data_IF_441646301716
#
_entry.id   IF_441646301716
#
_cell.length_a   1.000
_cell.length_b   1.000
_cell.length_c   1.000
_cell.angle_alpha   90.00
_cell.angle_beta   90.00
_cell.angle_gamma   90.00
#
_symmetry.space_group_name_H-M   'P 1'
#
loop_
_entity.id
_entity.type
_entity.pdbx_description
1 polymer ?
#
# COMPACT_ATOMS: atom_id res chain seq x y z
N UNK A 1 -9.51 5.43 -13.31
CA UNK A 1 -8.26 5.64 -14.11
C UNK A 1 -7.74 4.70 -13.95
N UNK A 2 -7.49 3.89 -13.26
CA UNK A 2 -6.83 2.09 -12.95
C UNK A 2 -7.48 1.57 -13.56
N UNK A 3 -8.67 1.48 -13.86
CA UNK A 3 -9.55 0.34 -14.34
C UNK A 3 -9.02 -0.10 -15.84
N UNK A 4 -8.94 1.20 -16.64
CA UNK A 4 -8.29 0.93 -18.04
C UNK A 4 -7.09 0.44 -18.28
N UNK A 5 -6.13 -0.04 -17.17
CA UNK A 5 -5.00 -1.02 -17.23
C UNK A 5 -4.88 -2.33 -17.61
N UNK A 6 -5.63 -3.29 -17.82
CA UNK A 6 -6.02 -4.34 -17.43
C UNK A 6 -5.60 -5.14 -18.83
N UNK A 7 -4.76 -5.78 -18.92
CA UNK A 7 -3.74 -6.18 -20.48
C UNK A 7 -4.64 -7.20 -20.23
N UNK A 8 -5.83 -7.62 -19.75
CA UNK A 8 -6.35 -9.25 -20.08
C UNK A 8 -5.67 -10.18 -20.27
N UNK A 9 -4.88 -10.68 -19.57
CA UNK A 9 -3.34 -11.65 -19.31
C UNK A 9 -3.97 -12.67 -18.21
N UNK A 10 -4.11 -14.13 -18.58
CA UNK A 10 -4.25 -15.27 -17.78
C UNK A 10 -3.50 -15.43 -16.86
N UNK A 11 -3.76 -15.54 -15.80
CA UNK A 11 -2.99 -15.61 -14.65
C UNK A 11 -2.58 -14.45 -13.55
N UNK A 12 -3.32 -12.91 -14.56
CA UNK A 12 -3.48 -12.06 -13.83
C UNK A 12 -4.90 -11.58 -13.18
N UNK A 13 -4.72 -11.50 -11.94
CA UNK A 13 -6.16 -11.35 -11.30
C UNK A 13 -6.38 -9.82 -10.23
N UNK A 14 -6.83 -8.76 -11.10
CA UNK A 14 -7.17 -7.46 -10.68
C UNK A 14 -7.77 -7.41 -9.44
N UNK A 15 -7.53 -6.42 -8.75
CA UNK A 15 -8.01 -6.18 -7.13
C UNK A 15 -9.23 -4.89 -7.29
N UNK A 16 -10.49 -5.17 -7.02
CA UNK A 16 -11.72 -4.12 -6.89
C UNK A 16 -11.01 -3.29 -6.02
N UNK A 17 -11.85 -2.11 -6.54
CA UNK A 17 -11.41 -0.57 -6.06
C UNK A 17 -11.58 -0.79 -4.76
N UNK A 18 -12.43 -1.19 -3.78
CA UNK A 18 -12.18 -0.82 -2.83
C UNK A 18 -11.44 -1.70 -1.86
N UNK A 19 -10.48 -2.68 -2.41
CA UNK A 19 -9.16 -3.22 -1.56
C UNK A 19 -7.78 -2.49 -2.53
N UNK A 20 -8.20 -1.38 -3.15
CA UNK A 20 -6.72 -0.34 -3.59
C UNK A 20 -6.37 0.46 -2.09
N UNK A 21 -5.11 0.25 -1.91
CA UNK A 21 -4.50 0.89 -0.63
C UNK A 21 -3.56 1.15 -0.77
N UNK A 22 -2.73 2.10 -0.63
CA UNK A 22 -1.11 2.40 -0.04
C UNK A 22 -0.91 2.08 1.65
N UNK A 23 -0.05 0.30 1.57
CA UNK A 23 0.14 0.54 3.22
C UNK A 23 1.52 1.58 3.79
N UNK A 24 1.49 2.25 5.03
CA UNK A 24 2.49 2.74 5.17
C UNK A 24 3.24 2.00 5.92
N UNK A 25 2.98 0.68 7.51
CA UNK A 25 3.15 0.51 8.10
C UNK A 25 2.23 -1.53 7.97
N UNK A 26 3.31 -2.45 8.53
CA UNK A 26 2.44 -3.53 8.68
C UNK A 26 3.26 -3.61 10.34
N UNK A 27 2.29 -3.53 10.86
CA UNK A 27 1.99 -4.26 12.62
C UNK A 27 1.78 -5.30 12.99
N UNK A 28 2.13 -6.27 12.29
CA UNK A 28 2.13 -8.17 12.50
C UNK A 28 0.61 -8.09 13.63
N UNK A 29 0.92 -8.93 14.52
CA UNK A 29 -0.29 -9.22 15.40
C UNK A 29 -0.03 -8.21 16.48
N UNK A 30 -0.93 -7.89 17.15
CA UNK A 30 -1.05 -6.60 18.24
C UNK A 30 -1.91 -7.01 19.10
N UNK A 31 -1.17 -7.22 20.28
CA UNK A 31 -1.69 -7.57 21.32
C UNK A 31 -2.62 -6.62 22.02
N UNK A 32 -4.26 -7.08 22.49
CA UNK A 32 -5.00 -5.79 23.14
C UNK A 32 -4.74 -4.86 24.06
N UNK A 33 -3.61 -5.47 24.72
CA UNK A 33 -3.07 -4.41 25.87
C UNK A 33 -2.31 -3.17 25.25
N UNK A 34 -2.06 -3.47 23.84
CA UNK A 34 -1.26 -2.07 23.13
C UNK A 34 -2.11 -1.74 22.40
N UNK A 35 -3.14 -1.88 21.76
CA UNK A 35 -4.16 -1.65 20.91
C UNK A 35 -4.54 -0.22 21.11
N UNK A 36 -5.27 -0.09 22.28
CA UNK A 36 -5.41 1.74 22.98
C UNK A 36 -4.79 2.65 22.56
N UNK A 37 -3.07 2.05 23.21
CA UNK A 37 -1.76 3.16 22.80
C UNK A 37 -1.76 3.18 21.85
N UNK A 38 -1.59 1.99 21.14
CA UNK A 38 -1.53 2.80 19.80
C UNK A 38 -2.45 3.09 18.90
N UNK A 39 -3.85 3.40 18.71
CA UNK A 39 -4.57 4.28 18.86
C UNK A 39 -4.56 5.44 19.12
N UNK A 40 -3.77 5.99 20.17
CA UNK A 40 -3.77 7.23 20.88
C UNK A 40 -2.59 7.92 20.68
N UNK A 41 -2.04 7.04 20.06
CA UNK A 41 -0.33 7.66 19.63
C UNK A 41 -0.47 7.70 18.04
N UNK A 42 -1.47 7.14 17.34
CA UNK A 42 -1.70 7.65 15.90
C UNK A 42 -2.40 8.93 15.70
N UNK A 43 -3.03 8.45 16.92
CA UNK A 43 -4.20 9.86 16.76
C UNK A 43 -3.49 11.18 17.29
N UNK A 44 -2.42 11.09 17.38
CA UNK A 44 -1.68 12.45 17.77
C UNK A 44 -0.82 12.63 16.44
N UNK A 45 -0.80 11.70 15.03
CA UNK A 45 -0.20 11.72 14.06
C UNK A 45 -0.49 13.27 13.16
N UNK A 46 0.07 13.95 12.91
CA UNK A 46 -0.23 15.59 11.68
C UNK A 46 0.80 15.62 10.79
N UNK A 47 0.26 15.60 9.86
CA UNK A 47 1.01 16.36 8.32
C UNK A 47 -0.01 17.20 7.62
N UNK A 48 0.48 18.28 7.17
CA UNK A 48 -0.23 18.85 5.84
C UNK A 48 -0.92 18.28 4.99
N UNK A 49 -1.98 18.23 4.53
CA UNK A 49 -2.72 17.49 3.60
C UNK A 49 -1.89 17.81 2.34
N UNK A 50 -1.70 16.68 1.10
CA UNK A 50 -0.72 16.75 0.01
C UNK A 50 -1.21 15.95 -1.13
N UNK A 51 -0.96 16.08 -2.09
CA UNK A 51 -1.31 16.20 -3.31
C UNK A 51 0.07 14.67 -3.40
N UNK A 52 -0.62 13.30 -4.02
CA UNK A 52 0.22 11.90 -4.32
C UNK A 52 -0.11 11.43 -5.76
N UNK A 53 0.92 12.07 -6.57
CA UNK A 53 0.76 11.28 -7.80
C UNK A 53 0.63 9.93 -8.14
N UNK A 54 0.28 9.25 -8.86
CA UNK A 54 0.67 7.99 -8.82
C UNK A 54 1.18 7.93 -9.99
N UNK A 55 2.07 6.98 -10.67
CA UNK A 55 2.96 7.07 -11.53
C UNK A 55 4.01 5.81 -11.68
N UNK A 56 3.84 4.96 -12.99
CA UNK A 56 4.70 3.62 -13.03
C UNK A 56 3.89 2.27 -12.75
N UNK A 57 4.40 1.39 -12.89
CA UNK A 57 3.56 0.19 -13.35
C UNK A 57 4.62 -0.77 -12.82
N UNK A 58 5.13 -1.41 -11.87
CA UNK A 58 5.95 -2.24 -11.81
C UNK A 58 5.35 -3.38 -11.08
N UNK A 59 6.12 -4.57 -10.80
CA UNK A 59 6.42 -5.81 -10.36
C UNK A 59 6.98 -6.47 -9.02
N UNK A 60 6.17 -7.29 -7.69
CA UNK A 60 7.09 -7.75 -7.14
C UNK A 60 7.04 -9.06 -7.40
N UNK A 61 7.94 -9.74 -6.97
CA UNK A 61 8.38 -11.14 -7.28
C UNK A 61 8.49 -11.98 -6.08
N UNK A 62 7.55 -13.33 -6.41
CA UNK A 62 8.14 -13.86 -5.04
C UNK A 62 8.78 -15.56 -5.24
N UNK A 63 9.97 -15.99 -5.11
CA UNK A 63 10.13 -17.22 -5.39
C UNK A 63 10.96 -17.26 -6.85
N UNK A 64 11.19 -15.66 -7.71
CA UNK A 64 11.80 -15.43 -9.02
C UNK A 64 10.50 -15.82 -9.67
N UNK A 65 9.23 -15.49 -9.64
CA UNK A 65 7.92 -15.77 -10.17
C UNK A 65 7.59 -14.03 -9.74
N UNK A 66 6.62 -13.19 -10.75
CA UNK A 66 5.71 -12.63 -10.37
C UNK A 66 4.78 -12.69 -9.40
N UNK A 67 4.22 -12.22 -8.56
CA UNK A 67 3.36 -12.15 -7.20
C UNK A 67 2.19 -11.23 -7.35
N UNK A 68 3.24 -9.55 -7.47
CA UNK A 68 1.98 -8.34 -7.16
C UNK A 68 2.44 -7.62 -8.82
N UNK A 69 1.53 -6.96 -9.11
CA UNK A 69 1.67 -5.79 -9.81
C UNK A 69 0.90 -4.85 -8.88
N UNK A 70 2.15 -3.44 -9.35
CA UNK A 70 1.58 -1.91 -8.34
C UNK A 70 1.48 -1.08 -9.30
N UNK A 71 1.14 0.07 -8.73
CA UNK A 71 1.30 1.70 -9.73
C UNK A 71 2.40 2.08 -7.97
N UNK A 72 3.45 2.99 -8.88
CA UNK A 72 4.31 3.41 -7.90
C UNK A 72 3.79 4.70 -7.69
N UNK A 73 4.28 5.29 -6.06
CA UNK A 73 3.99 6.97 -6.44
C UNK A 73 6.08 7.58 -6.71
N UNK A 74 5.13 8.96 -7.41
CA UNK A 74 6.48 9.78 -7.88
C UNK A 74 7.54 9.87 -6.99
N UNK A 75 8.99 9.76 -7.51
CA UNK A 75 10.29 9.94 -6.69
C UNK A 75 10.21 10.66 -5.39
N UNK A 76 10.71 10.51 -4.59
CA UNK A 76 10.73 10.86 -3.04
C UNK A 76 10.01 11.88 -2.83
N UNK A 77 8.24 11.70 -2.72
CA UNK A 77 7.68 12.47 -2.57
C UNK A 77 7.82 12.64 -0.75
N UNK A 78 8.12 13.81 -0.35
CA UNK A 78 8.74 14.37 0.86
C UNK A 78 7.47 14.11 1.84
N UNK A 79 6.18 14.67 1.52
CA UNK A 79 5.27 14.36 2.56
C UNK A 79 4.77 13.43 2.98
N UNK A 80 4.82 12.48 2.00
CA UNK A 80 4.25 10.77 2.11
C UNK A 80 5.65 9.99 3.22
N UNK A 81 6.83 10.62 2.83
CA UNK A 81 7.78 9.83 3.97
C UNK A 81 8.25 9.99 4.78
N UNK A 82 7.41 11.84 5.28
CA UNK A 82 7.29 12.54 6.83
C UNK A 82 5.98 12.06 6.87
N UNK A 83 4.99 11.26 6.80
CA UNK A 83 3.76 10.85 7.12
C UNK A 83 4.24 9.46 7.43
N UNK A 84 5.20 8.28 6.69
CA UNK A 84 5.40 7.50 7.38
C UNK A 84 6.34 7.51 8.65
N UNK A 85 7.74 8.19 8.25
CA UNK A 85 8.12 8.30 9.74
C UNK A 85 7.09 8.57 11.16
N UNK A 86 6.56 9.43 10.98
CA UNK A 86 5.23 9.66 11.93
C UNK A 86 5.01 8.35 12.85
N UNK A 87 4.04 8.01 11.31
CA UNK A 87 3.89 6.70 11.71
C UNK A 87 4.41 5.37 12.77
N UNK A 88 5.73 5.43 12.00
CA UNK A 88 6.40 4.42 12.46
C UNK A 88 6.83 4.96 14.21
N UNK A 89 6.72 6.04 14.17
CA UNK A 89 7.47 6.83 15.67
C UNK A 89 5.88 6.91 17.05
N UNK A 90 4.58 6.62 15.95
CA UNK A 90 3.87 6.33 17.10
C UNK A 90 3.64 4.94 17.28
N UNK A 91 4.02 4.46 16.06
CA UNK A 91 3.73 2.90 16.47
C UNK A 91 5.03 2.41 17.65
N UNK A 92 6.44 2.87 17.59
CA UNK A 92 6.99 2.72 18.06
C UNK A 92 6.82 3.48 19.92
N UNK A 93 6.10 4.19 20.05
CA UNK A 93 5.64 5.34 21.24
C UNK A 93 5.07 4.47 21.64
N UNK A 94 3.94 3.40 20.99
CA UNK A 94 3.05 2.78 21.62
C UNK A 94 3.47 1.39 22.03
N UNK A 95 4.92 1.10 22.01
CA UNK A 95 5.22 -0.25 22.31
C UNK A 95 5.86 -1.23 21.77
N UNK A 96 5.75 -0.79 20.43
CA UNK A 96 5.33 -2.09 19.54
C UNK A 96 6.57 -1.77 18.66
N UNK A 97 6.73 -3.26 17.50
CA UNK A 97 8.21 -2.64 16.95
C UNK A 97 7.67 -1.93 15.64
N UNK A 98 8.36 -1.15 14.94
CA UNK A 98 8.91 -0.49 13.92
C UNK A 98 8.83 -1.71 12.93
N UNK A 99 8.10 -1.69 11.73
CA UNK A 99 8.48 -2.11 9.74
C UNK A 99 9.83 -1.76 9.53
N UNK A 100 11.02 -2.81 10.00
CA UNK A 100 11.98 -2.46 9.15
C UNK A 100 12.64 -2.61 8.14
N UNK A 101 11.42 -2.94 6.85
CA UNK A 101 11.87 -2.72 5.64
C UNK A 101 11.79 -1.87 5.40
N UNK A 102 12.17 -2.05 4.01
CA UNK A 102 12.78 0.15 3.34
C UNK A 102 10.90 0.50 2.89
N UNK A 103 10.64 1.23 3.04
CA UNK A 103 9.72 1.74 2.43
C UNK A 103 9.27 1.89 1.10
N UNK A 104 9.02 1.47 0.26
CA UNK A 104 8.53 1.24 -1.02
C UNK A 104 7.05 1.24 -1.26
N UNK A 105 6.98 2.97 -1.40
CA UNK A 105 5.94 2.94 -1.47
C UNK A 105 4.85 2.73 -2.81
N UNK A 106 3.33 2.21 -2.78
CA UNK A 106 2.87 1.79 -3.51
C UNK A 106 1.60 1.23 -3.48
N UNK A 107 0.74 1.56 -4.44
CA UNK A 107 -0.41 1.12 -4.78
C UNK A 107 -0.40 -0.65 -5.83
N UNK A 108 -1.13 -1.90 -4.77
CA UNK A 108 -1.21 -2.89 -5.87
C UNK A 108 -2.54 -2.90 -6.11
N UNK A 109 -2.64 -3.00 -7.35
CA UNK A 109 -3.32 -3.21 -8.38
C UNK A 109 -3.91 -4.32 -9.10
N UNK A 110 -2.95 -5.83 -8.87
CA UNK A 110 -3.34 -7.32 -9.45
C UNK A 110 -2.41 -8.00 -8.57
N UNK A 111 -2.94 -9.16 -8.69
CA UNK A 111 -2.49 -10.39 -8.15
C UNK A 111 -1.89 -11.49 -9.42
N UNK A 112 -0.45 -11.30 -9.56
CA UNK A 112 -0.46 -12.59 -10.37
C UNK A 112 -0.28 -14.02 -10.23
N UNK A 113 -0.29 -15.37 -10.87
CA UNK A 113 0.10 -16.14 -10.23
C UNK A 113 -0.18 -17.47 -11.96
N UNK A 114 1.08 -18.04 -11.60
CA UNK A 114 1.68 -18.70 -12.95
C UNK A 114 1.66 -18.22 -14.27
N UNK A 115 1.87 -16.70 -14.04
CA UNK A 115 2.17 -15.72 -15.11
C UNK A 115 3.53 -15.23 -15.12
N UNK A 116 4.70 -15.56 -16.21
CA UNK A 116 5.96 -15.61 -16.81
C UNK A 116 6.02 -13.79 -16.85
N UNK A 117 7.30 -12.76 -16.28
CA UNK A 117 7.52 -11.92 -16.11
C UNK A 117 8.14 -11.62 -17.62
N UNK A 118 8.17 -12.70 -18.58
CA UNK A 118 8.20 -11.85 -19.47
C UNK A 118 6.96 -11.89 -20.39
N UNK A 119 5.95 -12.29 -20.08
CA UNK A 119 4.38 -12.05 -20.19
C UNK A 119 3.97 -10.90 -19.77
N UNK A 120 4.58 -10.28 -18.53
CA UNK A 120 3.93 -8.75 -18.41
C UNK A 120 4.99 -7.61 -18.70
N UNK A 121 5.97 -8.15 -19.10
CA UNK A 121 7.19 -6.90 -19.86
C UNK A 121 6.35 -6.21 -20.96
N UNK A 122 5.81 -6.38 -21.61
CA UNK A 122 5.48 -5.61 -22.82
C UNK A 122 4.47 -4.93 -21.60
N UNK A 123 3.20 -4.41 -20.79
CA UNK A 123 2.39 -3.99 -20.17
C UNK A 123 3.29 -3.15 -19.26
N UNK A 124 4.45 -3.75 -18.53
CA UNK A 124 5.35 -3.31 -17.23
C UNK A 124 6.06 -2.11 -18.07
N UNK A 125 6.60 -2.22 -19.79
CA UNK A 125 7.34 -0.97 -20.49
C UNK A 125 6.25 -0.11 -20.94
N UNK A 126 4.78 -0.31 -21.37
CA UNK A 126 4.56 0.73 -21.77
C UNK A 126 3.87 1.86 -20.96
N UNK A 127 4.02 1.23 -19.50
CA UNK A 127 3.06 1.78 -18.17
C UNK A 127 4.63 1.95 -17.23
N UNK A 128 5.68 2.05 -17.33
CA UNK A 128 6.37 2.38 -16.62
C UNK A 128 6.83 3.13 -15.95
N UNK A 129 6.70 4.54 -17.27
CA UNK A 129 6.69 5.98 -16.83
C UNK A 129 5.51 6.59 -16.90
N UNK A 130 4.23 6.05 -17.19
CA UNK A 130 3.02 6.65 -16.91
C UNK A 130 2.50 7.53 -16.15
N UNK A 131 1.88 8.24 -16.10
CA UNK A 131 1.55 9.68 -15.00
C UNK A 131 -0.14 8.74 -15.15
N UNK A 132 -0.88 8.38 -14.02
CA UNK A 132 -2.00 8.22 -13.96
C UNK A 132 -2.62 9.05 -13.56
N UNK A 133 -2.52 9.63 -12.10
CA UNK A 133 -3.45 10.27 -11.73
C UNK A 133 -3.33 11.15 -10.26
N UNK A 134 -3.38 12.48 -9.99
CA UNK A 134 -3.21 13.14 -8.47
C UNK A 134 -3.98 12.49 -7.35
N UNK A 135 -3.95 12.23 -6.15
CA UNK A 135 -4.57 12.08 -4.96
C UNK A 135 -4.56 12.78 -4.02
N UNK A 136 -4.92 13.50 -3.63
CA UNK A 136 -5.17 14.24 -2.19
C UNK A 136 -5.13 13.23 -0.97
N UNK A 137 -3.66 12.82 -0.36
CA UNK A 137 -4.03 12.79 0.65
C UNK A 137 -4.84 13.56 1.92
N UNK A 138 -5.66 13.25 2.57
CA UNK A 138 -6.18 13.72 3.67
C UNK A 138 -5.71 13.25 4.97
N UNK A 139 -5.52 12.13 4.96
CA UNK A 139 -5.76 11.26 6.10
C UNK A 139 -4.66 9.83 6.20
N UNK A 140 -5.05 8.99 7.18
CA UNK A 140 -4.97 7.78 6.94
C UNK A 140 -5.64 6.56 7.82
N UNK A 141 -5.71 5.38 7.72
CA UNK A 141 -6.59 4.52 8.80
C UNK A 141 -5.74 3.54 8.94
N UNK A 142 -6.15 3.00 10.45
CA UNK A 142 -5.72 1.49 10.96
C UNK A 142 -6.92 0.83 10.22
N UNK A 143 -6.18 -0.62 9.81
CA UNK A 143 -7.22 -1.99 9.19
C UNK A 143 -6.56 -2.86 10.46
N UNK A 144 -7.45 -3.69 10.71
CA UNK A 144 -7.42 -5.12 11.10
C UNK A 144 -7.89 -6.35 9.86
N UNK A 145 -7.21 -7.31 9.95
CA UNK A 145 -7.06 -8.11 8.83
C UNK A 145 -7.25 -9.35 9.56
N UNK A 146 -8.60 -10.12 8.87
CA UNK A 146 -8.92 -11.73 9.55
C UNK A 146 -8.71 -12.69 7.82
N UNK A 147 -7.36 -13.43 7.96
CA UNK A 147 -7.65 -14.10 6.86
C UNK A 147 -8.81 -15.25 6.46
N UNK A 148 -9.54 -14.93 5.34
CA UNK A 148 -10.76 -15.23 5.03
C UNK A 148 -10.09 -16.68 3.91
N UNK A 149 -10.96 -17.82 3.28
CA UNK A 149 -10.70 -18.52 2.63
C UNK A 149 -10.93 -17.83 1.19
N UNK A 150 -11.37 -16.64 1.00
CA UNK A 150 -11.48 -16.09 -0.34
C UNK A 150 -10.12 -15.04 -0.42
N UNK A 151 -9.70 -14.97 0.55
CA UNK A 151 -8.61 -13.70 0.92
C UNK A 151 -8.34 -12.99 2.31
N UNK A 152 -7.77 -12.14 2.49
CA UNK A 152 -8.01 -10.97 3.36
C UNK A 152 -9.14 -9.84 3.19
N UNK A 153 -9.52 -9.76 4.48
CA UNK A 153 -10.89 -9.39 4.53
C UNK A 153 -10.32 -7.88 5.78
N UNK A 154 -10.41 -7.16 5.41
CA UNK A 154 -9.86 -5.66 5.75
C UNK A 154 -10.91 -5.14 6.29
N UNK A 155 -10.83 -4.68 7.85
CA UNK A 155 -12.03 -3.96 8.60
C UNK A 155 -10.96 -2.63 9.11
N UNK A 156 -12.14 -1.50 8.76
CA UNK A 156 -11.28 -0.30 9.39
C UNK A 156 -11.68 -0.41 10.71
N UNK A 157 -10.29 -0.11 11.68
CA UNK A 157 -10.33 0.02 12.88
C UNK A 157 -10.07 1.62 13.47
N UNK A 158 -9.30 2.53 12.20
CA UNK A 158 -9.72 3.87 12.81
C UNK A 158 -9.62 4.84 11.84
N UNK A 159 -9.63 5.66 11.52
CA UNK A 159 -9.63 6.89 10.62
C UNK A 159 -8.45 8.41 11.12
N UNK A 160 -7.77 8.56 10.53
CA UNK A 160 -7.11 9.70 11.15
C UNK A 160 -6.63 10.68 10.31
N UNK A 161 -7.57 11.62 10.05
CA UNK A 161 -7.63 13.00 8.70
C UNK A 161 -6.00 14.00 9.78
N UNK A 162 -5.87 14.74 9.04
CA UNK A 162 -4.90 16.07 9.12
C UNK A 162 -5.56 17.30 8.68
#
# INVERSE_FOLDING_TARGET
>A
VLLGLDPHLTGLRWLPEEQLHLTLSFLGEVEASAEDRLRQTLAQVRVPPFFLPLCGVGIFNSRSQPSVVWVGVGKGHPHLFALHRRVQDAVLRAGLEADLKDFHPHVTIGRAKGISQQALQPFIRSHGDAEFCLIMVTGFALFSSVLAARGAAHQVEMRQEF
#
